data_IF_401595655887
#
_entry.id   IF_401595655887
#
_cell.length_a   1.000
_cell.length_b   1.000
_cell.length_c   1.000
_cell.angle_alpha   90.00
_cell.angle_beta   90.00
_cell.angle_gamma   90.00
#
_symmetry.space_group_name_H-M   'P 1'
#
loop_
_entity.id
_entity.type
_entity.pdbx_description
1 polymer ?
#
# COMPACT_ATOMS: atom_id res chain seq x y z
N UNK A 1 27.64 19.13 -19.68
CA UNK A 1 26.08 19.07 -20.00
C UNK A 1 25.43 19.19 -18.29
N UNK A 2 24.98 20.11 -18.18
CA UNK A 2 24.42 20.46 -17.21
C UNK A 2 23.12 19.45 -16.52
N UNK A 3 23.12 19.25 -15.34
CA UNK A 3 22.54 18.57 -14.37
C UNK A 3 20.74 18.98 -14.64
N UNK A 4 20.26 18.46 -15.71
CA UNK A 4 18.64 18.51 -16.03
C UNK A 4 18.06 18.59 -14.35
N UNK A 5 17.61 18.89 -13.33
CA UNK A 5 16.93 19.24 -12.24
C UNK A 5 15.38 18.06 -12.67
N UNK A 6 14.89 16.78 -12.09
CA UNK A 6 14.19 16.17 -12.31
C UNK A 6 12.43 16.61 -11.22
N UNK A 7 11.62 17.09 -11.52
CA UNK A 7 10.47 17.69 -10.54
C UNK A 7 9.68 16.29 -10.53
N UNK A 8 9.98 14.94 -9.80
CA UNK A 8 9.03 14.16 -9.34
C UNK A 8 7.52 14.33 -9.16
N UNK A 9 7.21 15.49 -7.59
CA UNK A 9 5.78 16.03 -7.98
C UNK A 9 6.04 18.19 -7.38
N UNK A 10 4.78 18.42 -8.39
CA UNK A 10 4.84 19.77 -9.01
C UNK A 10 3.71 19.94 -8.17
N UNK A 11 3.65 20.88 -6.66
CA UNK A 11 3.09 21.75 -6.03
C UNK A 11 1.70 20.06 -5.82
N UNK A 12 1.07 19.21 -5.50
CA UNK A 12 0.44 18.34 -5.19
C UNK A 12 -0.44 18.73 -3.41
N UNK A 13 -1.64 18.62 -4.13
CA UNK A 13 -2.63 19.14 -2.49
C UNK A 13 -3.65 17.80 -2.40
N UNK A 14 -3.18 16.73 -1.79
CA UNK A 14 -4.28 15.74 -1.65
C UNK A 14 -4.36 15.35 -0.09
N UNK A 15 -5.50 14.93 0.33
CA UNK A 15 -6.33 14.62 1.70
C UNK A 15 -6.85 13.05 1.31
N UNK A 16 -6.17 11.85 2.33
CA UNK A 16 -6.62 10.78 2.81
C UNK A 16 -7.96 10.82 3.84
N UNK A 17 -8.89 10.16 3.53
CA UNK A 17 -10.06 10.35 4.70
C UNK A 17 -9.90 9.03 5.09
N UNK A 18 -10.40 8.39 6.45
CA UNK A 18 -10.79 7.24 7.50
C UNK A 18 -11.24 6.43 6.58
N UNK A 19 -10.36 5.43 6.82
CA UNK A 19 -11.70 3.96 6.15
C UNK A 19 -11.65 3.75 4.49
N UNK A 20 -11.30 5.41 3.62
CA UNK A 20 -11.81 5.10 2.10
C UNK A 20 -10.50 4.36 1.65
N UNK A 21 -10.89 3.42 0.47
CA UNK A 21 -10.08 2.97 -0.41
C UNK A 21 -10.00 3.75 -1.60
N UNK A 22 -8.82 4.28 -1.71
CA UNK A 22 -8.19 5.25 -2.71
C UNK A 22 -7.02 4.57 -3.76
N UNK A 23 -7.58 5.47 -5.00
CA UNK A 23 -6.60 4.44 -6.44
C UNK A 23 -6.04 5.81 -6.68
N UNK A 24 -4.80 5.97 -6.67
CA UNK A 24 -3.85 6.64 -7.54
C UNK A 24 -2.84 6.68 -8.63
N UNK A 25 -4.09 6.99 -9.65
CA UNK A 25 -3.63 6.14 -10.97
C UNK A 25 -2.91 6.88 -12.07
N UNK A 26 -1.82 6.61 -12.95
CA UNK A 26 -1.01 7.12 -13.85
C UNK A 26 -0.12 6.32 -14.21
N UNK A 27 0.33 7.12 -15.14
CA UNK A 27 1.60 6.64 -16.08
C UNK A 27 2.70 6.25 -15.24
N UNK A 28 3.76 5.62 -15.46
CA UNK A 28 5.49 5.21 -14.94
C UNK A 28 5.84 6.63 -15.20
N UNK A 29 6.55 7.11 -14.37
CA UNK A 29 7.39 7.64 -14.05
C UNK A 29 6.42 9.29 -13.49
N UNK A 30 5.14 9.35 -12.89
CA UNK A 30 4.28 10.34 -12.98
C UNK A 30 4.43 10.95 -11.76
N UNK A 31 5.20 10.46 -11.05
CA UNK A 31 5.11 10.64 -9.34
C UNK A 31 4.90 9.93 -8.30
N UNK A 32 4.20 8.95 -8.44
CA UNK A 32 3.06 7.69 -7.59
C UNK A 32 3.74 7.58 -6.70
N UNK A 33 5.04 7.12 -6.85
CA UNK A 33 5.75 5.99 -5.68
C UNK A 33 6.78 7.13 -4.56
N UNK A 34 6.94 8.24 -5.86
CA UNK A 34 7.61 9.24 -4.74
C UNK A 34 6.57 10.31 -4.00
N UNK A 35 5.17 10.00 -4.43
CA UNK A 35 3.96 10.42 -3.67
C UNK A 35 3.62 9.52 -2.10
N UNK A 36 3.65 8.29 -2.54
CA UNK A 36 3.14 7.50 -1.74
C UNK A 36 4.48 7.43 -0.80
N UNK A 37 5.49 7.07 -0.84
CA UNK A 37 6.77 6.95 -0.26
C UNK A 37 7.06 8.37 1.12
N UNK A 38 6.54 9.66 0.47
CA UNK A 38 6.49 10.78 0.95
C UNK A 38 5.09 10.94 2.11
N UNK A 39 4.45 10.39 1.50
CA UNK A 39 2.56 9.89 2.50
C UNK A 39 3.28 8.83 3.45
N UNK A 40 3.64 7.94 3.57
CA UNK A 40 4.09 7.17 4.42
C UNK A 40 5.57 7.36 5.16
N UNK A 41 5.93 8.34 4.99
CA UNK A 41 7.24 8.70 5.66
C UNK A 41 8.82 8.44 5.40
N UNK A 42 8.92 7.65 4.23
CA UNK A 42 9.88 6.90 4.03
C UNK A 42 10.76 7.51 2.88
N UNK A 43 10.25 8.83 2.78
CA UNK A 43 10.71 10.34 2.33
C UNK A 43 10.27 11.45 2.58
N UNK A 44 10.82 12.35 2.13
CA UNK A 44 10.71 14.05 2.44
C UNK A 44 10.65 14.78 1.93
N UNK A 45 9.40 15.38 1.73
CA UNK A 45 9.18 16.58 0.61
C UNK A 45 10.65 17.80 0.36
N UNK A 46 10.70 18.25 -0.72
CA UNK A 46 11.77 19.14 -1.05
C UNK A 46 11.03 20.49 -0.61
N UNK A 47 10.00 20.65 -0.74
CA UNK A 47 8.26 21.91 -0.34
C UNK A 47 7.53 20.95 -0.09
N UNK A 48 6.80 22.07 0.58
CA UNK A 48 5.38 21.86 1.21
C UNK A 48 5.26 21.08 2.61
N UNK A 49 4.35 20.53 3.05
CA UNK A 49 4.07 19.93 4.10
C UNK A 49 3.02 18.73 3.79
N UNK A 50 3.64 18.05 5.05
CA UNK A 50 2.81 16.64 5.18
C UNK A 50 2.35 16.48 6.63
N UNK A 51 1.04 15.97 6.64
CA UNK A 51 0.53 15.77 8.13
C UNK A 51 -0.44 14.56 8.25
N UNK A 52 -0.51 13.81 9.05
CA UNK A 52 -0.86 12.83 9.55
C UNK A 52 -1.59 13.43 10.92
N UNK A 53 -3.19 13.31 10.85
CA UNK A 53 -3.64 14.37 11.05
C UNK A 53 -3.11 15.59 12.24
N UNK A 54 -3.44 15.91 13.31
CA UNK A 54 -2.12 16.50 13.68
C UNK A 54 -0.59 16.68 13.97
N UNK A 55 0.04 15.37 13.31
CA UNK A 55 1.22 15.12 13.83
C UNK A 55 1.91 16.08 11.81
N UNK A 56 2.61 16.73 12.17
CA UNK A 56 3.29 17.54 10.95
C UNK A 56 4.37 16.18 10.68
N UNK A 57 4.52 15.81 9.64
CA UNK A 57 5.55 14.93 9.31
C UNK A 57 6.53 15.40 8.81
N UNK A 58 6.67 16.71 7.88
CA UNK A 58 8.08 17.04 7.24
C UNK A 58 8.32 18.25 8.30
N UNK A 59 9.74 17.70 7.98
CA UNK A 59 10.87 18.41 9.28
C UNK A 59 11.12 17.50 11.17
N UNK A 60 10.22 16.48 10.52
CA UNK A 60 10.42 15.40 11.84
C UNK A 60 11.50 14.60 11.98
N UNK A 61 11.93 14.41 12.74
CA UNK A 61 13.65 13.50 12.68
C UNK A 61 13.11 12.39 12.48
N UNK A 62 14.21 11.30 12.23
CA UNK A 62 14.12 10.14 11.87
C UNK A 62 13.28 8.67 12.49
N UNK A 63 13.67 9.36 14.05
CA UNK A 63 13.29 8.57 15.40
C UNK A 63 11.85 8.65 15.43
N UNK A 64 11.21 9.68 14.88
CA UNK A 64 9.40 10.13 14.90
C UNK A 64 9.41 9.74 13.68
N UNK A 65 9.94 9.56 12.33
CA UNK A 65 9.12 9.05 11.55
C UNK A 65 9.59 7.67 11.08
N UNK A 66 10.19 7.07 12.23
CA UNK A 66 9.93 5.26 12.70
C UNK A 66 9.11 5.32 13.54
N UNK A 67 8.73 5.67 14.51
CA UNK A 67 7.51 5.75 15.16
C UNK A 67 6.40 5.69 14.33
N UNK A 68 6.16 6.73 13.95
CA UNK A 68 5.10 7.08 12.76
C UNK A 68 4.35 5.60 11.72
N UNK A 69 5.95 4.83 11.24
CA UNK A 69 5.79 4.02 10.11
C UNK A 69 5.44 2.85 11.30
N UNK A 70 6.21 2.78 12.15
CA UNK A 70 5.83 1.36 13.21
C UNK A 70 4.33 1.44 13.72
N UNK A 71 3.45 2.60 13.79
CA UNK A 71 1.97 2.42 14.24
C UNK A 71 1.10 3.23 13.61
N UNK A 72 1.66 3.49 12.46
CA UNK A 72 0.51 3.74 11.74
C UNK A 72 0.45 3.18 10.08
N UNK A 73 1.71 3.21 9.83
CA UNK A 73 1.54 2.89 8.05
C UNK A 73 1.90 1.42 7.86
N UNK A 74 1.25 0.70 7.45
CA UNK A 74 1.12 -0.60 6.36
C UNK A 74 1.87 -0.11 5.23
N UNK A 75 2.95 -0.91 4.88
CA UNK A 75 3.40 -1.00 3.57
C UNK A 75 3.16 -2.39 2.38
N UNK A 76 2.61 -2.49 1.49
CA UNK A 76 2.82 -3.01 0.35
C UNK A 76 3.72 -3.10 -1.22
N UNK A 77 4.68 -3.86 -1.28
CA UNK A 77 5.70 -2.95 -2.14
C UNK A 77 5.46 -4.15 -3.73
N UNK A 78 5.47 -3.90 -4.49
CA UNK A 78 5.07 -4.78 -5.76
C UNK A 78 6.26 -6.06 -5.68
N UNK A 79 7.48 -5.69 -5.38
CA UNK A 79 8.00 -7.47 -5.16
C UNK A 79 8.47 -7.64 -3.99
N UNK A 80 7.11 -7.57 -3.12
CA UNK A 80 6.69 -8.30 -2.36
C UNK A 80 7.94 -8.30 -0.71
N UNK A 81 9.05 -7.60 -1.15
CA UNK A 81 10.13 -7.41 -0.09
C UNK A 81 10.25 -8.64 1.29
N UNK A 82 10.15 -10.21 0.39
CA UNK A 82 9.64 -10.86 1.98
C UNK A 82 11.54 -11.42 1.96
N UNK A 83 11.39 -11.84 3.49
CA UNK A 83 13.18 -12.20 3.58
C UNK A 83 13.11 -14.15 3.26
N UNK A 84 14.25 -14.20 1.62
CA UNK A 84 13.77 -15.55 1.42
C UNK A 84 14.24 -16.71 2.56
N UNK A 85 14.92 -16.21 3.21
CA UNK A 85 15.04 -17.52 4.21
C UNK A 85 14.21 -17.60 5.50
N UNK A 86 13.32 -16.76 5.51
CA UNK A 86 11.84 -16.73 6.30
C UNK A 86 10.88 -17.91 5.90
N UNK A 87 10.08 -18.48 6.87
CA UNK A 87 8.98 -18.82 6.17
C UNK A 87 7.45 -18.09 6.25
N UNK A 88 6.25 -18.24 6.07
CA UNK A 88 5.98 -17.25 6.06
C UNK A 88 5.24 -16.35 6.95
N UNK A 89 5.15 -17.41 7.82
CA UNK A 89 4.62 -17.21 9.70
C UNK A 89 5.95 -16.32 10.39
N UNK A 90 7.01 -16.31 9.91
CA UNK A 90 8.14 -15.91 10.18
C UNK A 90 8.50 -14.03 9.49
N UNK A 91 8.05 -13.87 8.53
CA UNK A 91 7.95 -12.78 7.38
C UNK A 91 7.05 -12.18 8.14
N UNK A 92 5.86 -12.60 8.52
CA UNK A 92 4.53 -12.23 9.07
C UNK A 92 5.31 -11.62 10.82
N UNK A 93 5.37 -12.27 11.40
CA UNK A 93 6.02 -12.09 12.78
C UNK A 93 6.74 -11.21 13.14
N UNK A 94 7.71 -10.68 12.12
CA UNK A 94 8.91 -10.03 12.27
C UNK A 94 8.52 -8.13 12.62
N UNK A 95 7.12 -7.91 12.33
CA UNK A 95 6.73 -6.88 12.68
C UNK A 95 5.64 -6.57 13.92
N UNK A 96 5.14 -7.98 13.93
CA UNK A 96 4.08 -7.56 15.24
C UNK A 96 5.18 -7.62 16.98
N UNK A 97 6.50 -8.15 16.81
CA UNK A 97 7.58 -8.14 17.59
C UNK A 97 7.52 -6.18 18.19
N UNK A 98 7.68 -5.08 16.68
CA UNK A 98 7.93 -4.02 16.95
C UNK A 98 6.35 -3.58 17.14
N UNK A 99 5.48 -4.01 16.80
CA UNK A 99 3.93 -3.37 17.41
C UNK A 99 3.20 -3.37 18.62
N UNK A 100 2.60 -2.20 19.05
CA UNK A 100 2.17 -2.26 19.91
C UNK A 100 0.73 -3.48 20.69
N UNK A 101 0.00 -3.39 19.45
CA UNK A 101 -1.33 -4.30 19.64
C UNK A 101 -1.58 -5.34 18.05
N UNK A 102 -0.35 -6.05 17.59
CA UNK A 102 -0.50 -6.93 16.68
C UNK A 102 -1.54 -8.07 16.43
N UNK A 103 -2.10 -8.46 15.53
CA UNK A 103 -2.60 -9.53 15.40
C UNK A 103 -1.48 -10.72 15.85
N UNK A 104 -2.18 -12.06 15.96
CA UNK A 104 -1.42 -12.94 15.54
C UNK A 104 -1.24 -13.01 14.21
N UNK A 105 0.20 -13.51 13.90
CA UNK A 105 0.55 -13.47 12.50
C UNK A 105 0.12 -15.01 12.07
N UNK A 106 -0.90 -15.89 12.51
CA UNK A 106 -1.58 -16.74 12.03
C UNK A 106 -2.75 -15.98 11.58
N UNK A 107 -3.33 -15.62 12.36
CA UNK A 107 -4.77 -15.00 12.33
C UNK A 107 -4.18 -14.00 10.89
N UNK A 108 -3.56 -13.38 10.85
CA UNK A 108 -3.04 -12.72 9.72
C UNK A 108 -2.87 -13.17 8.26
N UNK A 109 -2.19 -14.57 8.15
CA UNK A 109 -2.35 -15.28 7.26
C UNK A 109 -3.51 -15.88 6.82
N UNK A 110 -4.69 -16.32 7.90
CA UNK A 110 -6.00 -16.69 7.32
C UNK A 110 -6.72 -15.85 7.16
N UNK A 111 -6.69 -14.31 7.46
CA UNK A 111 -7.36 -13.26 6.83
C UNK A 111 -6.94 -12.82 5.16
N UNK A 112 -5.83 -13.06 4.74
CA UNK A 112 -5.56 -13.28 3.41
C UNK A 112 -5.25 -14.52 2.60
N UNK A 113 -6.52 -16.03 3.15
CA UNK A 113 -6.35 -17.38 2.59
C UNK A 113 -4.72 -18.28 2.56
N UNK A 114 -4.13 -18.14 3.44
CA UNK A 114 -3.07 -18.56 3.40
C UNK A 114 -2.91 -19.27 4.69
N UNK A 115 -3.96 -19.82 5.49
CA UNK A 115 -3.88 -20.44 6.25
C UNK A 115 -2.78 -22.21 6.53
N UNK A 116 -3.14 -22.45 4.91
CA UNK A 116 -2.33 -24.09 5.06
C UNK A 116 -1.21 -23.97 4.80
N UNK A 117 -0.10 -22.39 4.49
CA UNK A 117 0.71 -22.06 3.65
C UNK A 117 1.65 -21.51 4.65
N UNK A 118 1.48 -21.45 6.19
CA UNK A 118 2.48 -21.04 7.67
C UNK A 118 3.72 -21.01 7.19
N UNK A 119 4.41 -22.97 7.18
CA UNK A 119 5.50 -22.62 6.91
C UNK A 119 6.25 -23.04 6.01
N UNK A 120 5.82 -22.47 4.82
CA UNK A 120 6.59 -22.39 3.33
C UNK A 120 7.32 -21.25 3.34
N UNK A 121 8.13 -21.37 2.92
CA UNK A 121 9.28 -20.58 2.14
C UNK A 121 8.48 -19.27 1.04
N UNK A 122 9.17 -18.17 0.39
CA UNK A 122 9.03 -17.58 -0.65
C UNK A 122 9.29 -18.50 -1.91
N UNK A 123 10.27 -19.16 -1.61
CA UNK A 123 10.91 -20.02 -3.15
C UNK A 123 9.44 -21.29 -3.23
N UNK A 124 8.69 -21.59 -2.03
CA UNK A 124 7.69 -22.49 -2.33
C UNK A 124 6.74 -22.09 -2.98
N UNK A 125 6.06 -20.84 -2.65
CA UNK A 125 5.47 -20.00 -3.40
C UNK A 125 5.17 -19.46 -4.40
N UNK A 126 3.83 -19.08 -5.20
CA UNK A 126 3.61 -18.68 -6.06
C UNK A 126 3.36 -17.03 -5.94
N UNK A 127 3.20 -16.11 -6.91
CA UNK A 127 3.79 -14.45 -6.75
C UNK A 127 2.49 -13.69 -6.14
N UNK A 128 1.32 -14.41 -6.33
CA UNK A 128 0.84 -14.17 -5.69
C UNK A 128 -0.13 -14.35 -4.13
N UNK A 129 0.38 -15.39 -3.93
CA UNK A 129 0.87 -16.19 -2.21
C UNK A 129 1.74 -15.38 -1.48
N UNK A 130 2.75 -14.67 -2.47
CA UNK A 130 3.78 -14.17 -1.85
C UNK A 130 3.45 -12.64 -1.84
N UNK A 131 2.58 -12.30 -2.60
CA UNK A 131 2.05 -10.64 -2.28
C UNK A 131 1.17 -10.65 -1.37
N UNK A 132 -0.05 -11.83 -1.09
CA UNK A 132 -0.65 -12.17 -0.06
C UNK A 132 0.35 -12.33 1.45
N UNK A 133 1.33 -12.93 1.59
CA UNK A 133 2.42 -12.83 2.73
C UNK A 133 2.37 -11.43 2.78
N UNK A 134 2.86 -10.52 1.96
CA UNK A 134 3.36 -9.24 1.93
C UNK A 134 2.26 -8.37 2.61
N UNK A 135 0.62 -8.64 2.14
CA UNK A 135 -0.05 -8.21 2.75
C UNK A 135 -0.63 -8.61 4.18
N UNK A 136 -0.27 -9.68 4.74
CA UNK A 136 -0.47 -10.46 5.64
C UNK A 136 0.50 -9.51 6.82
N UNK A 137 1.46 -9.18 6.33
CA UNK A 137 2.62 -8.97 7.14
C UNK A 137 2.35 -7.35 7.34
N UNK A 138 2.04 -6.33 6.33
CA UNK A 138 2.17 -5.06 6.54
C UNK A 138 0.34 -4.76 7.52
N UNK A 139 -0.61 -6.08 7.51
CA UNK A 139 -1.77 -5.77 8.43
C UNK A 139 -1.84 -6.09 9.67
N UNK A 140 -0.56 -7.14 9.97
CA UNK A 140 -0.57 -7.95 11.16
C UNK A 140 -0.65 -6.62 12.35
N UNK A 141 0.07 -5.43 11.73
CA UNK A 141 0.89 -4.63 12.70
C UNK A 141 -0.62 -3.89 13.13
N UNK A 142 -2.27 -4.12 12.19
CA UNK A 142 -2.58 -3.03 12.68
C UNK A 142 -2.65 -1.57 12.23
N UNK A 143 -2.02 -1.46 11.06
CA UNK A 143 -1.91 0.27 11.03
C UNK A 143 -3.46 0.55 10.09
N UNK A 144 -3.24 2.18 10.89
CA UNK A 144 -4.38 3.04 10.40
C UNK A 144 -4.29 2.82 8.57
N UNK A 145 -3.50 3.35 8.56
CA UNK A 145 -2.94 3.25 6.31
C UNK A 145 -2.16 2.44 5.95
N UNK A 146 -2.86 1.71 4.92
CA UNK A 146 -1.98 1.08 4.41
C UNK A 146 -1.76 1.20 3.00
N UNK A 147 -0.34 1.34 2.56
CA UNK A 147 -0.15 2.16 1.03
C UNK A 147 0.89 1.18 0.43
N UNK A 148 0.20 0.81 -0.87
CA UNK A 148 0.11 -0.39 -1.58
C UNK A 148 0.80 0.47 -3.24
N UNK A 149 1.85 -0.25 -2.91
CA UNK A 149 2.94 -0.04 -4.42
C UNK A 149 2.84 -0.91 -5.74
N UNK A 150 1.55 -0.89 -7.14
CA UNK A 150 1.48 -1.41 -7.73
C UNK A 150 1.08 -2.83 -7.26
N UNK A 151 0.48 -2.97 -6.45
CA UNK A 151 0.44 -4.92 -5.64
C UNK A 151 -0.08 -5.64 -6.40
N UNK A 152 -0.40 -5.24 -7.71
CA UNK A 152 -0.56 -6.93 -8.64
C UNK A 152 0.27 -6.14 -10.51
N UNK A 153 1.37 -5.41 -9.83
CA UNK A 153 2.14 -5.55 -11.34
C UNK A 153 2.95 -5.95 -11.58
N UNK A 154 3.22 -7.28 -11.21
CA UNK A 154 4.08 -8.48 -11.31
C UNK A 154 3.23 -10.26 -11.85
N UNK A 155 1.91 -9.83 -11.17
CA UNK A 155 0.79 -10.98 -11.19
C UNK A 155 -0.02 -10.93 -12.84
N UNK A 156 -0.74 -12.35 -12.99
CA UNK A 156 -1.22 -12.49 -14.24
C UNK A 156 -2.79 -11.83 -13.43
N UNK A 157 -4.06 -11.64 -14.62
CA UNK A 157 -5.21 -11.18 -14.06
C UNK A 157 -5.98 -12.20 -12.97
N UNK A 158 -5.98 -13.41 -13.52
CA UNK A 158 -6.89 -14.05 -12.04
C UNK A 158 -6.14 -14.07 -10.77
N UNK A 159 -4.78 -14.20 -10.71
CA UNK A 159 -4.35 -13.89 -9.42
C UNK A 159 -3.65 -12.58 -9.23
N UNK A 160 -3.87 -11.42 -10.07
CA UNK A 160 -4.37 -9.81 -9.13
C UNK A 160 -5.44 -9.70 -8.92
N UNK A 161 -6.96 -10.59 -9.34
CA UNK A 161 -8.16 -10.35 -8.68
C UNK A 161 -7.92 -10.41 -7.10
N UNK A 162 -7.36 -12.00 -7.19
CA UNK A 162 -7.40 -12.29 -5.41
C UNK A 162 -6.39 -11.41 -4.85
N UNK A 163 -5.45 -11.28 -5.09
CA UNK A 163 -4.97 -9.83 -4.37
C UNK A 163 -5.54 -8.64 -3.99
N UNK A 164 -6.16 -8.16 -4.95
CA UNK A 164 -7.42 -6.83 -4.90
C UNK A 164 -8.52 -7.63 -3.91
N UNK A 165 -8.98 -8.61 -3.94
CA UNK A 165 -10.00 -9.46 -3.16
C UNK A 165 -9.32 -9.45 -1.91
N UNK A 166 -8.51 -9.52 -1.55
CA UNK A 166 -7.79 -9.22 -0.10
C UNK A 166 -7.66 -8.30 0.51
N UNK A 167 -7.74 -7.14 -0.50
CA UNK A 167 -7.29 -5.33 -0.14
C UNK A 167 -8.11 -5.03 0.26
N UNK A 168 -9.19 -5.07 -1.02
CA UNK A 168 -10.70 -5.07 -0.85
C UNK A 168 -11.34 -5.47 0.89
N UNK A 169 -11.40 -6.45 0.92
CA UNK A 169 -11.45 -7.05 1.85
C UNK A 169 -11.08 -6.30 3.39
N UNK A 170 -9.64 -6.02 3.77
CA UNK A 170 -8.69 -5.45 4.31
C UNK A 170 -9.16 -4.39 4.73
N UNK A 171 -9.87 -3.75 3.77
CA UNK A 171 -9.80 -2.25 4.05
C UNK A 171 -11.55 -2.36 4.68
N UNK A 172 -12.53 -3.41 4.40
CA UNK A 172 -13.23 -3.44 4.85
C UNK A 172 -13.91 -3.72 5.89
N UNK A 173 -13.31 -4.70 6.19
CA UNK A 173 -13.47 -5.64 7.66
C UNK A 173 -12.43 -4.43 8.74
N UNK A 174 -11.12 -4.31 8.71
CA UNK A 174 -10.50 -3.66 9.61
C UNK A 174 -10.58 -1.77 9.74
N UNK A 175 -11.24 -1.49 8.82
CA UNK A 175 -11.60 0.04 8.39
C UNK A 175 -10.38 0.70 8.15
N UNK A 176 -9.44 0.05 7.53
CA UNK A 176 -7.98 0.54 7.17
C UNK A 176 -8.48 1.68 6.70
N UNK A 177 -7.73 3.13 6.06
CA UNK A 177 -7.22 3.62 4.84
C UNK A 177 -6.14 3.02 4.23
N UNK A 178 -6.53 2.46 2.75
CA UNK A 178 -5.89 2.34 1.74
C UNK A 178 -5.57 2.91 0.65
N UNK A 179 -4.43 3.18 0.13
CA UNK A 179 -4.25 3.86 -0.50
C UNK A 179 -3.27 2.91 -1.62
N UNK A 180 -3.72 2.91 -3.21
CA UNK A 180 -3.28 1.94 -4.32
C UNK A 180 -3.05 2.52 -5.16
N UNK A 181 -1.72 3.07 -5.00
CA UNK A 181 -0.82 3.27 -6.64
C UNK A 181 -0.84 2.15 -7.82
N UNK A 182 -1.29 2.59 -9.19
CA UNK A 182 -1.03 2.09 -10.05
C UNK A 182 -1.11 2.95 -11.54
N UNK A 183 -0.81 1.99 -12.16
CA UNK A 183 -0.99 2.45 -13.88
C UNK A 183 -2.42 1.82 -14.47
N UNK A 184 -2.57 0.51 -13.87
CA UNK A 184 -4.19 -0.07 -14.08
C UNK A 184 -5.36 0.47 -14.27
N UNK A 185 -5.90 1.33 -15.13
CA UNK A 185 -7.04 1.56 -15.04
C UNK A 185 -8.22 1.07 -14.43
N UNK A 186 -8.46 -0.34 -14.84
CA UNK A 186 -9.30 -0.91 -14.53
C UNK A 186 -10.03 -1.30 -12.64
N UNK A 187 -8.40 -1.15 -11.84
CA UNK A 187 -8.20 -1.19 -10.65
C UNK A 187 -9.20 0.02 -9.88
N UNK A 188 -9.30 1.63 -10.74
CA UNK A 188 -9.30 2.39 -10.35
C UNK A 188 -11.43 2.38 -9.97
N UNK A 189 -11.96 1.31 -10.55
CA UNK A 189 -13.51 1.12 -10.51
C UNK A 189 -13.72 0.23 -8.94
N UNK A 190 -12.71 -0.24 -8.14
CA UNK A 190 -13.06 -0.48 -6.89
C UNK A 190 -12.58 0.31 -5.92
N UNK A 191 -12.05 1.55 -6.18
CA UNK A 191 -11.71 2.44 -5.18
C UNK A 191 -13.25 3.56 -4.55
N UNK A 192 -13.33 3.67 -3.24
CA UNK A 192 -14.29 4.98 -3.24
C UNK A 192 -14.04 6.29 -3.98
N UNK A 193 -12.65 6.37 -4.45
CA UNK A 193 -11.60 7.23 -5.05
C UNK A 193 -10.90 7.32 -5.82
N UNK A 194 -10.68 7.83 -6.78
CA UNK A 194 -9.86 7.83 -8.11
C UNK A 194 -8.88 9.18 -8.13
N UNK A 195 -7.33 8.97 -8.17
CA UNK A 195 -6.94 10.16 -8.47
C UNK A 195 -5.82 9.90 -9.19
N UNK A 196 -5.87 10.79 -10.59
CA UNK A 196 -4.95 10.62 -11.43
C UNK A 196 -3.96 11.63 -11.62
N UNK A 197 -2.72 10.98 -11.47
CA UNK A 197 -1.49 11.92 -11.60
C UNK A 197 -0.75 11.25 -12.77
N UNK A 198 -0.49 13.07 -13.17
CA UNK A 198 0.28 13.12 -14.70
C UNK A 198 1.59 14.27 -14.62
N UNK A 199 2.67 13.96 -14.81
CA UNK A 199 3.93 14.47 -14.78
C UNK A 199 4.02 15.09 -13.29
N UNK A 200 3.75 14.80 -12.10
CA UNK A 200 3.79 14.91 -10.97
C UNK A 200 2.89 16.31 -10.19
N UNK A 201 1.70 16.11 -11.09
CA UNK A 201 0.45 16.90 -10.92
C UNK A 201 -0.80 15.51 -10.32
N UNK A 202 -1.51 16.35 -9.76
CA UNK A 202 -2.69 15.54 -9.60
C UNK A 202 -3.89 16.26 -10.88
N UNK A 203 -4.27 15.64 -11.78
CA UNK A 203 -4.90 16.16 -12.62
C UNK A 203 -6.36 15.68 -13.06
N UNK A 204 -6.75 14.91 -11.95
CA UNK A 204 -8.01 14.84 -11.72
C UNK A 204 -8.52 13.84 -10.42
N UNK A 205 -9.55 14.07 -9.26
CA UNK A 205 -10.23 13.58 -8.83
C UNK A 205 -11.61 13.09 -8.44
N UNK A 206 -11.47 12.05 -8.56
CA UNK A 206 -13.31 11.58 -8.73
C UNK A 206 -13.50 10.42 -7.58
N UNK A 207 -14.66 11.17 -7.30
CA UNK A 207 -15.35 9.95 -6.08
C UNK A 207 -16.27 8.97 -7.22
N UNK A 208 -16.10 7.37 -6.85
CA UNK A 208 -16.75 6.36 -7.72
C UNK A 208 -18.52 6.47 -7.06
N UNK A 209 -19.57 6.42 -6.88
CA UNK A 209 -20.87 6.61 -6.47
C UNK A 209 -21.04 5.04 -6.19
N UNK A 210 -20.81 4.17 -6.52
CA UNK A 210 -21.26 2.57 -6.54
C UNK A 210 -19.58 1.93 -7.10
N UNK A 211 -19.20 1.34 -6.03
CA UNK A 211 -17.35 0.66 -6.26
C UNK A 211 -17.92 -0.88 -6.99
N UNK A 212 -17.04 -1.38 -8.19
CA UNK A 212 -16.75 -2.65 -8.55
C UNK A 212 -16.10 -3.72 -6.99
N UNK A 213 -17.16 -4.41 -7.34
CA UNK A 213 -16.03 -5.99 -6.18
C UNK A 213 -15.13 -6.20 -6.99
N UNK A 214 -14.08 -6.72 -6.43
CA UNK A 214 -13.02 -7.12 -7.65
C UNK A 214 -12.68 -8.06 -8.51
N UNK A 215 -13.95 -8.83 -8.57
CA UNK A 215 -14.54 -10.09 -8.98
C UNK A 215 -14.76 -9.54 -10.27
N UNK A 216 -15.88 -8.22 -10.56
CA UNK A 216 -16.51 -7.55 -11.27
C UNK A 216 -15.59 -6.78 -12.40
N UNK A 217 -14.20 -6.65 -11.81
CA UNK A 217 -13.13 -6.08 -12.88
C UNK A 217 -12.73 -6.44 -14.37
N UNK A 218 -13.22 -5.12 -15.45
CA UNK A 218 -12.64 -6.24 -16.95
C UNK A 218 -11.38 -5.29 -16.74
N UNK A 219 -10.32 -6.00 -17.62
CA UNK A 219 -8.77 -5.55 -17.60
C UNK A 219 -8.45 -5.92 -19.17
#
# INVERSE_FOLDING_TARGET
MGEVEVHALRGVNLDLYAGELVVLLGASGSGKSTLLNILGGLDVPTRGEVYYLDHKLTGATEDELTRFRREHVGFVFQFYNLIPSLTALENVALVTEIAHNPFNPEEALQLVGLGDRLHHFPAQMSGGEQQRVAIARAVAKRPDVLLCDEPTGSLDYATGKVVLEVLARVNGELGTTTAVITHNAAIAAMADRVIRLSSGQIVETKRNPVKLSPAELAW
#
